data_IF_783068553947
#
_entry.id   IF_783068553947
#
_cell.length_a   1.000
_cell.length_b   1.000
_cell.length_c   1.000
_cell.angle_alpha   90.00
_cell.angle_beta   90.00
_cell.angle_gamma   90.00
#
_symmetry.space_group_name_H-M   'P 1'
#
loop_
_entity.id
_entity.type
_entity.pdbx_description
1 polymer ?
#
# COMPACT_ATOMS: atom_id res chain seq x y z
N UNK A 1 9.96 20.91 -2.33
CA UNK A 1 8.87 19.90 -2.95
C UNK A 1 9.74 18.37 -2.64
N UNK A 2 9.95 17.85 -1.68
CA UNK A 2 10.17 16.28 -1.33
C UNK A 2 9.39 15.54 -1.74
N UNK A 3 9.82 14.32 -2.55
CA UNK A 3 8.79 13.39 -2.82
C UNK A 3 10.08 11.82 -2.02
N UNK A 4 8.97 11.00 -1.50
CA UNK A 4 9.21 9.60 -1.22
C UNK A 4 8.55 8.98 -1.49
N UNK A 5 9.73 7.45 -2.25
CA UNK A 5 8.71 6.52 -2.51
C UNK A 5 8.89 5.27 -1.77
N UNK A 6 7.81 4.95 -1.42
CA UNK A 6 7.33 4.03 -0.61
C UNK A 6 7.65 2.35 -1.39
N UNK A 7 9.18 1.84 -1.32
CA UNK A 7 8.84 0.60 -1.65
C UNK A 7 8.74 -0.41 -0.62
N UNK A 8 7.26 -1.04 -0.62
CA UNK A 8 7.23 -1.48 0.44
C UNK A 8 6.72 -3.16 -0.05
N UNK A 9 6.80 -4.40 0.79
CA UNK A 9 7.11 -5.10 0.61
C UNK A 9 5.30 -5.72 0.79
N UNK A 10 3.81 -5.87 -0.17
CA UNK A 10 2.78 -5.96 -0.02
C UNK A 10 2.53 -7.86 0.11
N UNK A 11 1.79 -8.30 1.20
CA UNK A 11 1.08 -9.27 0.39
C UNK A 11 0.03 -9.68 0.20
N UNK A 12 -0.47 -10.07 -1.23
CA UNK A 12 -1.60 -10.49 -1.71
C UNK A 12 -2.83 -10.75 -0.76
N UNK A 13 -3.85 -9.84 -0.68
CA UNK A 13 -4.89 -10.32 0.26
C UNK A 13 -4.96 -10.16 1.51
N UNK A 14 -3.67 -9.27 1.94
CA UNK A 14 -3.87 -8.97 3.79
C UNK A 14 -3.63 -7.49 3.51
N UNK A 15 -4.58 -7.42 3.79
CA UNK A 15 -5.25 -5.58 3.96
C UNK A 15 -5.25 -5.45 5.26
N UNK A 16 -5.45 -5.89 6.18
CA UNK A 16 -5.00 -5.34 7.53
C UNK A 16 -2.86 -4.68 7.41
N UNK A 17 -2.40 -6.41 7.37
CA UNK A 17 -1.22 -6.16 7.19
C UNK A 17 -0.25 -5.05 6.23
N UNK A 18 -1.28 -5.14 5.15
CA UNK A 18 -0.47 -4.05 3.68
C UNK A 18 -0.99 -2.82 4.03
N UNK A 19 -2.41 -2.29 5.13
CA UNK A 19 -2.35 -1.16 5.70
C UNK A 19 -1.65 -0.63 6.66
N UNK A 20 -1.03 -1.39 7.63
CA UNK A 20 0.18 -1.28 8.77
C UNK A 20 1.43 -0.86 8.13
N UNK A 21 1.69 -1.53 6.71
CA UNK A 21 2.75 -1.28 6.36
C UNK A 21 3.21 0.38 5.33
N UNK A 22 1.72 0.64 4.90
CA UNK A 22 1.43 1.43 4.61
C UNK A 22 1.31 3.01 5.43
N UNK A 23 0.90 3.05 6.41
CA UNK A 23 0.73 3.86 7.63
C UNK A 23 2.17 4.07 8.67
N UNK A 24 3.00 2.82 8.73
CA UNK A 24 4.07 2.71 8.87
C UNK A 24 5.15 3.81 7.77
N UNK A 25 5.07 3.69 6.48
CA UNK A 25 5.39 4.15 5.95
C UNK A 25 5.46 5.94 5.49
N UNK A 26 3.79 6.18 5.69
CA UNK A 26 3.43 7.33 5.46
C UNK A 26 4.08 7.90 7.05
N UNK A 27 4.51 7.74 8.13
CA UNK A 27 4.83 8.40 9.29
C UNK A 27 6.51 8.34 8.97
N UNK A 28 7.18 7.44 8.58
CA UNK A 28 8.16 7.99 8.04
C UNK A 28 8.84 9.13 7.01
N UNK A 29 7.72 8.88 6.39
CA UNK A 29 7.84 10.41 4.79
C UNK A 29 7.84 11.66 5.54
N UNK A 30 6.49 11.94 6.63
CA UNK A 30 6.45 12.78 7.72
C UNK A 30 7.94 13.04 8.13
N UNK A 31 8.24 11.93 9.02
CA UNK A 31 9.59 12.55 9.57
C UNK A 31 10.28 13.07 8.55
N UNK A 32 10.65 12.75 7.70
CA UNK A 32 11.44 13.46 6.18
C UNK A 32 11.12 14.66 6.08
N UNK A 33 10.27 15.14 6.23
CA UNK A 33 9.01 16.28 5.73
C UNK A 33 8.96 16.61 4.49
N UNK A 34 8.60 15.38 4.20
CA UNK A 34 8.09 14.63 2.54
C UNK A 34 6.98 15.29 1.67
N UNK A 35 6.51 16.01 1.02
CA UNK A 35 5.44 16.89 0.34
C UNK A 35 4.47 15.58 -0.48
N UNK A 36 4.57 14.91 -0.73
CA UNK A 36 4.17 13.81 -1.30
C UNK A 36 4.88 12.41 -1.25
N UNK A 37 3.86 11.17 -1.03
CA UNK A 37 4.75 9.87 -0.93
C UNK A 37 3.71 8.91 -2.21
N UNK A 38 4.58 8.35 -2.72
CA UNK A 38 4.27 7.59 -3.65
C UNK A 38 4.75 5.61 -3.53
N UNK A 39 3.21 4.88 -3.74
CA UNK A 39 3.53 3.27 -3.39
C UNK A 39 3.26 2.50 -4.76
N UNK A 40 3.67 1.65 -4.44
CA UNK A 40 3.31 0.28 -5.87
C UNK A 40 1.77 0.56 -6.35
N UNK A 41 1.63 -0.24 -7.47
CA UNK A 41 0.64 -0.09 -7.98
C UNK A 41 -0.21 -1.21 -7.04
N UNK A 42 -1.62 -1.24 -6.74
CA UNK A 42 -2.05 -2.23 -5.37
C UNK A 42 -1.70 -2.77 -4.76
N UNK A 43 -1.09 -1.42 -3.66
CA UNK A 43 -0.12 -1.32 -2.78
C UNK A 43 -1.27 -1.73 -1.93
N UNK A 44 -2.48 -1.28 -1.57
CA UNK A 44 -4.00 -2.22 -0.23
C UNK A 44 -3.91 -3.65 -0.39
N UNK A 45 -4.15 -4.11 -1.62
CA UNK A 45 -4.64 -5.32 -1.76
C UNK A 45 -3.47 -6.44 -2.08
N UNK A 46 -2.14 -5.99 -2.63
CA UNK A 46 -1.29 -6.65 -3.16
C UNK A 46 -1.58 -6.86 -4.67
N UNK A 47 0.04 -6.46 -5.50
CA UNK A 47 0.10 -6.60 -6.71
C UNK A 47 0.75 -8.35 -6.97
N UNK A 48 0.57 -9.40 -7.69
CA UNK A 48 -0.94 -8.98 -8.38
C UNK A 48 -2.30 -9.93 -7.94
N UNK A 49 -3.09 -9.16 -7.70
CA UNK A 49 -4.33 -10.40 -7.09
C UNK A 49 -5.29 -11.38 -8.45
N UNK A 50 -5.20 -10.83 -9.53
CA UNK A 50 -5.79 -11.73 -10.48
C UNK A 50 -6.94 -12.26 -10.24
N UNK A 51 -7.60 -13.25 -10.18
CA UNK A 51 -8.66 -13.69 -10.41
C UNK A 51 -9.96 -13.34 -9.32
N UNK A 52 -9.09 -12.92 -7.99
CA UNK A 52 -9.30 -12.17 -6.75
C UNK A 52 -10.24 -11.19 -6.96
N UNK A 53 -9.99 -10.34 -7.98
CA UNK A 53 -10.48 -8.97 -8.35
C UNK A 53 -11.76 -9.50 -8.81
N UNK A 54 -12.32 -10.84 -9.08
CA UNK A 54 -13.42 -11.29 -9.93
C UNK A 54 -14.35 -11.52 -8.46
N UNK A 55 -13.91 -11.66 -7.20
CA UNK A 55 -14.67 -11.96 -6.34
C UNK A 55 -15.24 -10.98 -5.28
N UNK A 56 -16.49 -10.52 -5.12
CA UNK A 56 -17.07 -9.40 -4.36
C UNK A 56 -16.25 -9.59 -3.22
N UNK A 57 -16.10 -10.45 -2.73
CA UNK A 57 -15.64 -10.83 -1.41
C UNK A 57 -14.35 -9.67 -0.66
N UNK A 58 -13.45 -9.89 -1.96
CA UNK A 58 -11.82 -9.37 -1.91
C UNK A 58 -11.93 -7.76 -2.56
N UNK A 59 -12.93 -7.72 -3.19
CA UNK A 59 -13.09 -5.80 -3.16
C UNK A 59 -13.64 -4.70 -2.14
N UNK A 60 -14.72 -5.75 -1.50
CA UNK A 60 -15.55 -4.93 -0.39
C UNK A 60 -14.96 -5.54 0.72
N UNK A 61 -13.41 -5.88 1.21
CA UNK A 61 -12.71 -5.88 2.51
C UNK A 61 -12.14 -4.60 2.22
#
# INVERSE_FOLDING_TARGET
MKIAIAQINTMVGDFEGNKKKILHFLEKAEDMDSDIVVFSELTICGYSPRDLLDKRVFIEE
#
